data_IF_881731641725
#
_entry.id   IF_881731641725
#
_cell.length_a   1.000
_cell.length_b   1.000
_cell.length_c   1.000
_cell.angle_alpha   90.00
_cell.angle_beta   90.00
_cell.angle_gamma   90.00
#
_symmetry.space_group_name_H-M   'P 1'
#
loop_
_entity.id
_entity.type
_entity.pdbx_description
1 polymer ?
#
# COMPACT_ATOMS: atom_id res chain seq x y z
N UNK A 1 -12.63 7.69 -0.59
CA UNK A 1 -13.05 6.58 0.09
C UNK A 1 -11.83 5.61 0.68
N UNK A 2 -10.54 6.58 1.75
CA UNK A 2 -9.44 5.53 1.45
C UNK A 2 -9.71 4.55 3.24
N UNK A 3 -9.10 3.61 3.03
CA UNK A 3 -8.50 2.05 3.42
C UNK A 3 -8.26 1.29 3.43
N UNK A 4 -8.30 0.17 4.34
CA UNK A 4 -7.77 -1.20 4.65
C UNK A 4 -8.38 -1.97 4.55
N UNK A 5 -8.04 -3.15 3.33
CA UNK A 5 -8.95 -4.67 3.25
C UNK A 5 -7.80 -5.91 3.66
N UNK A 6 -8.29 -6.73 4.28
CA UNK A 6 -7.21 -8.50 5.20
C UNK A 6 -8.17 -9.71 5.30
N UNK A 7 -7.27 -10.23 4.85
CA UNK A 7 -8.23 -11.62 5.02
C UNK A 7 -7.31 -12.67 4.89
N UNK A 8 -7.76 -14.05 5.26
CA UNK A 8 -6.48 -15.07 4.97
C UNK A 8 -7.49 -15.93 4.45
N UNK A 9 -6.49 -16.47 3.12
CA UNK A 9 -6.89 -17.56 2.09
C UNK A 9 -6.66 -18.72 2.28
N UNK A 10 -6.92 -19.47 0.89
CA UNK A 10 -6.47 -20.84 1.46
C UNK A 10 -6.44 -21.17 -0.12
N UNK A 11 -5.81 -22.73 -1.04
CA UNK A 11 -5.93 -23.08 -2.02
C UNK A 11 -7.35 -22.77 -2.77
N UNK A 12 -8.50 -22.75 -2.00
CA UNK A 12 -9.90 -22.84 -2.65
C UNK A 12 -9.99 -21.18 -3.10
N UNK A 13 -9.03 -20.28 -2.62
CA UNK A 13 -9.46 -18.99 -3.09
C UNK A 13 -10.45 -18.16 -2.48
N UNK A 14 -10.93 -17.16 -2.94
CA UNK A 14 -12.07 -16.23 -2.64
C UNK A 14 -11.58 -15.15 -3.43
N UNK A 15 -12.59 -14.00 -2.32
CA UNK A 15 -12.90 -13.03 -3.08
C UNK A 15 -12.59 -11.66 -1.99
N UNK A 16 -11.53 -10.57 -1.59
CA UNK A 16 -11.18 -10.33 -0.12
C UNK A 16 -12.15 -8.92 -0.93
N UNK A 17 -13.19 -8.39 -0.53
CA UNK A 17 -13.72 -7.26 -0.66
C UNK A 17 -13.16 -5.86 -0.05
N UNK A 18 -12.80 -4.84 -0.05
CA UNK A 18 -12.12 -3.71 0.25
C UNK A 18 -12.99 -2.31 0.12
N UNK A 19 -12.61 -1.06 0.67
CA UNK A 19 -13.10 -0.12 0.25
C UNK A 19 -13.30 0.56 -0.93
N UNK A 20 -14.17 1.52 -1.09
CA UNK A 20 -14.55 1.90 -2.44
C UNK A 20 -15.04 1.19 -3.76
N UNK A 21 -15.18 0.17 -3.28
CA UNK A 21 -15.41 -0.89 -4.46
C UNK A 21 -14.56 -1.76 -4.74
N UNK A 22 -13.23 -1.79 -4.34
CA UNK A 22 -12.29 -1.99 -4.92
C UNK A 22 -12.13 -3.61 -4.55
N UNK A 23 -12.09 -4.67 -5.32
CA UNK A 23 -12.12 -5.70 -4.61
C UNK A 23 -10.86 -6.62 -5.51
N UNK A 24 -10.17 -7.64 -4.90
CA UNK A 24 -9.26 -8.45 -4.87
C UNK A 24 -9.82 -9.92 -5.33
N UNK A 25 -9.56 -10.89 -6.49
CA UNK A 25 -9.65 -11.71 -6.18
C UNK A 25 -8.66 -12.94 -6.04
N UNK A 26 -8.38 -13.66 -5.75
CA UNK A 26 -8.11 -14.92 -5.33
C UNK A 26 -8.43 -16.21 -5.76
N UNK A 27 -7.80 -16.78 -7.20
CA UNK A 27 -8.60 -17.86 -8.06
C UNK A 27 -8.11 -19.33 -7.50
N UNK A 28 -9.02 -20.39 -7.46
CA UNK A 28 -8.71 -21.76 -6.41
C UNK A 28 -7.08 -21.60 -7.66
N UNK A 29 -6.57 -22.26 -6.86
CA UNK A 29 -5.09 -22.90 -6.86
C UNK A 29 -3.77 -21.84 -6.84
N UNK A 30 -4.07 -20.87 -6.89
CA UNK A 30 -3.18 -19.26 -6.55
C UNK A 30 -2.24 -19.52 -5.60
N UNK A 31 -3.03 -19.87 -4.47
CA UNK A 31 -2.65 -20.69 -3.24
C UNK A 31 -1.88 -21.80 -2.85
N UNK A 32 -0.93 -22.73 -2.48
CA UNK A 32 -0.63 -23.33 -2.70
C UNK A 32 -1.70 -24.77 -0.97
N UNK A 33 -1.20 -25.94 -2.00
CA UNK A 33 -2.45 -26.59 -0.66
C UNK A 33 -2.14 -26.97 0.68
N UNK A 34 -2.58 -26.78 1.46
CA UNK A 34 -2.44 -26.99 2.91
C UNK A 34 -1.88 -25.73 4.30
N UNK A 35 -1.63 -24.61 3.02
CA UNK A 35 -1.39 -23.34 3.95
C UNK A 35 -2.06 -22.25 3.77
N UNK A 36 -1.94 -21.42 4.57
CA UNK A 36 -3.18 -20.45 4.83
C UNK A 36 -2.08 -18.89 4.78
N UNK A 37 -2.78 -18.31 3.82
CA UNK A 37 -1.96 -16.95 3.36
C UNK A 37 -2.50 -16.14 3.74
N UNK A 38 -2.32 -14.63 4.82
CA UNK A 38 -2.78 -13.58 5.16
C UNK A 38 -2.87 -12.59 3.69
N UNK A 39 -3.38 -11.99 3.34
CA UNK A 39 -3.70 -10.86 2.80
C UNK A 39 -3.91 -9.84 2.63
N UNK A 40 -3.50 -8.49 2.50
CA UNK A 40 -4.09 -7.19 2.46
C UNK A 40 -3.78 -6.21 1.82
N UNK A 41 -4.80 -5.28 1.18
CA UNK A 41 -4.41 -4.26 0.80
C UNK A 41 -4.84 -2.61 1.08
N UNK A 42 -4.14 -1.98 0.56
CA UNK A 42 -5.24 -0.18 1.28
C UNK A 42 -5.51 0.24 -0.09
N UNK A 43 -6.58 1.22 -0.56
CA UNK A 43 -7.18 1.73 -0.98
C UNK A 43 -6.06 3.36 -0.64
N UNK A 44 -5.85 4.09 -1.47
CA UNK A 44 -5.26 5.34 -1.20
C UNK A 44 -5.59 6.39 -2.26
N UNK A 45 -6.07 7.44 -1.75
CA UNK A 45 -6.25 8.54 -2.85
C UNK A 45 -5.26 9.37 -3.69
N UNK A 46 -4.51 9.51 -4.59
CA UNK A 46 -3.80 10.46 -5.19
C UNK A 46 -3.65 11.32 -4.67
N UNK A 47 -4.39 12.20 -3.72
CA UNK A 47 -3.93 13.57 -2.76
C UNK A 47 -3.33 13.36 -1.59
N UNK A 48 -2.97 11.92 -1.55
CA UNK A 48 -2.14 11.76 -0.11
C UNK A 48 -0.52 11.38 -0.43
N UNK A 49 -0.52 11.62 -1.96
CA UNK A 49 1.24 11.23 -2.08
C UNK A 49 1.88 12.56 -2.18
N UNK A 50 1.07 13.91 -2.22
CA UNK A 50 1.80 14.96 -2.42
C UNK A 50 1.98 15.71 -0.84
N UNK A 51 1.95 15.03 -0.08
CA UNK A 51 2.69 15.31 1.46
C UNK A 51 3.47 14.89 2.04
N UNK A 52 4.80 14.68 1.03
CA UNK A 52 5.83 13.76 1.55
C UNK A 52 7.04 14.36 0.78
N UNK A 53 6.84 15.74 -0.36
CA UNK A 53 8.32 15.88 -0.74
C UNK A 53 8.61 17.39 -0.71
N UNK A 54 7.86 18.40 0.21
CA UNK A 54 8.41 19.53 0.92
C UNK A 54 8.70 19.97 1.70
N UNK A 55 9.59 19.46 2.53
CA UNK A 55 10.50 19.20 3.70
C UNK A 55 11.67 19.81 2.59
N UNK A 56 12.31 20.40 1.90
CA UNK A 56 13.44 20.20 1.81
C UNK A 56 13.96 21.73 1.10
N UNK A 57 13.13 22.98 1.12
CA UNK A 57 13.25 24.14 0.36
C UNK A 57 13.45 25.04 1.44
N UNK A 58 14.61 24.80 1.97
CA UNK A 58 15.69 26.40 3.02
C UNK A 58 16.68 25.61 3.58
N UNK A 59 17.86 25.18 3.31
CA UNK A 59 18.71 26.86 3.18
C UNK A 59 19.85 26.34 2.85
N UNK A 60 20.22 26.87 1.36
CA UNK A 60 21.79 27.12 1.29
C UNK A 60 22.74 27.60 1.68
N UNK A 61 23.43 27.40 2.84
CA UNK A 61 24.11 28.61 3.61
C UNK A 61 25.40 27.72 2.61
N UNK A 62 26.43 28.50 1.89
CA UNK A 62 27.45 27.77 1.96
C UNK A 62 28.41 28.30 3.44
N UNK A 63 29.65 27.53 3.91
CA UNK A 63 30.30 28.32 4.57
C UNK A 63 31.35 29.22 4.22
N UNK A 64 31.61 30.32 4.67
CA UNK A 64 32.80 31.30 4.42
C UNK A 64 34.10 30.46 4.37
N UNK A 65 34.55 30.81 3.01
CA UNK A 65 36.27 30.30 3.00
C UNK A 65 37.20 31.81 3.67
N UNK A 66 37.45 30.99 5.03
CA UNK A 66 38.75 32.04 5.40
C UNK A 66 40.04 32.11 4.82
N UNK A 67 40.52 33.37 3.97
CA UNK A 67 41.96 33.51 3.61
C UNK A 67 42.93 33.57 4.95
#
# INVERSE_FOLDING_TARGET
>A
NTGVARGVFNCHGGVLEGPGGVSLTIPPGAIASKTGQEIYFTVTSPQTFNSHNNDHLRTSLSPPMHH
#
